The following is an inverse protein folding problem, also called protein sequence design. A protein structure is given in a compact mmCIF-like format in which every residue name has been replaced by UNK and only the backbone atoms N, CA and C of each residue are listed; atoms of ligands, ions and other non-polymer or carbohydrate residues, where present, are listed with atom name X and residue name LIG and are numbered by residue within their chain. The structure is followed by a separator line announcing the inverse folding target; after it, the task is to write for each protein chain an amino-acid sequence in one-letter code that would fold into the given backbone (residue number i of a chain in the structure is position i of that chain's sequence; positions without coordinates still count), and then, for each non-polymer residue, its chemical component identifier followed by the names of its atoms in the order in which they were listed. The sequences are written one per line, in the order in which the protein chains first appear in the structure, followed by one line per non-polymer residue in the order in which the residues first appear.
data_IF_588283664391
#
_entry.id   IF_588283664391
#
_cell.length_a   1.000
_cell.length_b   1.000
_cell.length_c   1.000
_cell.angle_alpha   90.00
_cell.angle_beta   90.00
_cell.angle_gamma   90.00
#
_symmetry.space_group_name_H-M   'P 1'
#
loop_
_entity.id
_entity.type
_entity.pdbx_description
1 polymer ?
#
# COMPACT_ATOMS: atom_id res chain seq x y z
N UNK A 1 -4.12 80.06 -24.10
CA UNK A 1 -5.10 79.36 -23.19
C UNK A 1 -4.85 78.04 -23.67
N UNK A 2 -3.74 77.26 -22.72
CA UNK A 2 -3.53 75.67 -23.27
C UNK A 2 -3.44 75.18 -21.92
N UNK A 3 -4.96 74.01 -21.45
CA UNK A 3 -5.05 73.37 -20.69
C UNK A 3 -4.09 72.11 -20.96
N UNK A 4 -3.23 71.24 -20.31
CA UNK A 4 -2.89 70.26 -20.45
C UNK A 4 -3.19 69.24 -19.06
N UNK A 5 -4.33 68.61 -19.46
CA UNK A 5 -4.87 67.73 -18.42
C UNK A 5 -3.51 66.28 -18.69
N UNK A 6 -3.28 66.62 -17.03
CA UNK A 6 -2.67 65.87 -16.52
C UNK A 6 -3.42 64.30 -16.05
N UNK A 7 -3.64 63.60 -16.85
CA UNK A 7 -4.28 62.15 -16.38
C UNK A 7 -3.55 61.06 -15.46
N UNK A 8 -3.44 61.43 -14.21
CA UNK A 8 -2.59 60.48 -13.23
C UNK A 8 -3.42 58.77 -13.17
N UNK A 9 -3.08 58.24 -14.37
CA UNK A 9 -3.31 56.36 -14.15
C UNK A 9 -2.76 56.14 -12.47
N UNK A 10 -3.34 56.21 -11.38
CA UNK A 10 -3.39 55.52 -10.07
C UNK A 10 -3.14 53.69 -10.18
N UNK A 11 -2.48 53.35 -11.01
CA UNK A 11 -2.53 51.69 -10.90
C UNK A 11 -2.67 51.27 -9.82
N UNK A 12 -3.67 51.07 -8.86
CA UNK A 12 -3.99 50.12 -8.02
C UNK A 12 -3.96 48.77 -8.36
N UNK A 13 -2.40 48.43 -7.97
CA UNK A 13 -1.87 46.97 -7.90
C UNK A 13 -2.62 46.48 -6.76
N UNK A 14 -3.48 45.31 -7.36
CA UNK A 14 -4.18 44.89 -5.87
C UNK A 14 -3.19 43.88 -6.01
N UNK A 15 -2.73 44.08 -4.61
CA UNK A 15 -1.75 43.01 -3.75
C UNK A 15 -3.00 42.22 -3.64
N UNK A 16 -3.68 40.97 -4.21
CA UNK A 16 -4.27 39.78 -3.61
C UNK A 16 -3.64 39.29 -2.96
N UNK A 17 -3.02 39.44 -1.31
CA UNK A 17 -2.94 38.92 -0.51
C UNK A 17 -3.61 37.44 -0.14
N UNK A 18 -3.55 36.47 -1.21
CA UNK A 18 -4.58 34.71 -0.36
C UNK A 18 -4.42 35.30 1.21
N UNK A 19 -5.52 35.88 1.78
CA UNK A 19 -5.79 35.56 2.87
C UNK A 19 -5.91 34.00 2.99
N UNK A 20 -4.68 33.27 3.46
CA UNK A 20 -5.01 31.79 3.96
C UNK A 20 -5.87 31.94 5.35
N UNK A 21 -7.03 31.77 5.22
CA UNK A 21 -7.96 31.50 6.39
C UNK A 21 -7.49 29.97 6.87
N UNK A 22 -6.62 30.21 7.86
CA UNK A 22 -5.90 28.86 8.75
C UNK A 22 -6.87 28.99 9.77
N UNK A 23 -7.81 29.60 10.01
CA UNK A 23 -8.69 28.95 11.23
C UNK A 23 -10.06 27.61 10.78
N UNK A 24 -9.82 27.61 9.38
CA UNK A 24 -11.10 25.79 8.83
C UNK A 24 -9.64 24.92 8.89
N UNK A 25 -8.71 24.91 9.17
CA UNK A 25 -7.58 23.89 9.30
C UNK A 25 -7.72 23.02 10.75
N UNK A 26 -8.48 22.70 11.96
CA UNK A 26 -8.58 21.87 12.87
C UNK A 26 -8.15 21.33 12.86
N UNK A 27 -7.72 20.92 14.58
CA UNK A 27 -6.60 19.33 14.35
C UNK A 27 -7.01 17.94 13.88
N UNK A 28 -8.23 17.74 13.81
CA UNK A 28 -9.12 16.58 13.48
C UNK A 28 -9.43 17.17 11.59
N UNK A 29 -9.01 18.38 11.22
CA UNK A 29 -8.85 18.46 9.79
C UNK A 29 -8.31 17.31 8.88
N UNK A 30 -8.94 16.81 7.74
CA UNK A 30 -8.27 16.06 6.65
C UNK A 30 -8.65 16.89 5.43
N UNK A 31 -7.59 17.04 4.46
CA UNK A 31 -7.72 17.41 3.59
C UNK A 31 -8.30 17.08 2.23
N UNK A 32 -8.60 17.97 1.40
CA UNK A 32 -9.95 17.61 0.22
C UNK A 32 -9.29 16.99 -0.82
N UNK A 33 -7.95 17.98 -1.42
CA UNK A 33 -6.60 17.34 -2.63
C UNK A 33 -5.49 18.24 -2.04
N UNK A 34 -4.46 17.73 -3.35
CA UNK A 34 -3.38 18.17 -3.34
C UNK A 34 -2.93 19.55 -2.26
N UNK A 35 -3.75 20.59 -3.14
CA UNK A 35 -3.19 22.44 -3.08
C UNK A 35 -4.00 22.19 -1.43
N UNK A 36 -5.19 21.75 -0.81
CA UNK A 36 -5.52 22.10 0.57
C UNK A 36 -4.46 21.00 1.33
N UNK A 37 -4.07 20.21 1.10
CA UNK A 37 -3.25 19.30 1.97
C UNK A 37 -1.57 20.16 2.01
N UNK A 38 -1.12 21.10 0.91
CA UNK A 38 0.04 21.97 0.76
C UNK A 38 -0.54 23.12 1.80
N UNK A 39 -1.87 23.64 1.78
CA UNK A 39 -2.31 24.59 2.67
C UNK A 39 -2.32 24.44 3.75
N UNK A 40 -3.03 23.12 4.14
CA UNK A 40 -2.77 23.05 5.83
C UNK A 40 -1.35 22.85 6.19
N UNK A 41 -0.24 22.94 5.65
CA UNK A 41 0.85 22.77 6.01
C UNK A 41 1.61 24.09 6.08
N UNK A 42 1.44 24.74 4.93
CA UNK A 42 1.55 26.07 5.21
C UNK A 42 1.06 26.85 6.11
N UNK A 43 0.31 26.44 6.83
CA UNK A 43 -0.68 27.21 7.94
C UNK A 43 -0.86 26.72 9.08
N UNK A 44 -0.32 25.43 9.27
CA UNK A 44 -0.50 24.55 10.62
C UNK A 44 1.27 23.98 11.12
N UNK A 45 2.22 24.40 10.00
CA UNK A 45 3.41 23.57 10.08
C UNK A 45 4.34 25.08 11.17
N UNK A 46 5.11 25.45 11.97
CA UNK A 46 5.74 26.27 12.13
C UNK A 46 7.02 26.52 11.45
N UNK A 47 7.22 27.81 10.74
CA UNK A 47 7.86 28.31 9.75
C UNK A 47 9.02 28.28 9.86
N UNK A 48 9.98 27.66 11.12
CA UNK A 48 11.12 27.04 11.07
C UNK A 48 11.24 25.84 10.53
N UNK A 49 10.14 24.81 10.96
CA UNK A 49 9.96 23.62 10.41
C UNK A 49 9.91 23.83 8.79
N UNK A 50 8.75 24.60 8.43
CA UNK A 50 8.90 24.96 6.72
C UNK A 50 10.17 25.52 6.19
N UNK A 51 11.16 26.16 7.06
CA UNK A 51 12.28 26.62 6.61
C UNK A 51 13.62 25.83 6.43
N UNK A 52 13.48 24.95 7.35
CA UNK A 52 14.46 23.81 7.36
C UNK A 52 14.05 22.26 6.22
N UNK A 53 12.29 22.37 6.29
CA UNK A 53 12.56 21.55 5.11
C UNK A 53 12.83 21.77 3.77
N UNK A 54 12.19 23.31 3.27
CA UNK A 54 12.77 24.21 2.00
C UNK A 54 13.91 24.22 2.06
N UNK A 55 14.64 24.53 2.84
CA UNK A 55 16.59 24.45 2.86
C UNK A 55 16.88 23.09 2.25
N UNK A 56 16.49 21.92 2.28
CA UNK A 56 17.38 20.47 2.07
C UNK A 56 17.06 20.15 0.99
N UNK A 57 17.85 19.12 0.29
CA UNK A 57 17.94 18.76 -0.97
C UNK A 57 16.40 18.04 -1.31
N UNK A 58 15.74 18.03 -1.86
CA UNK A 58 14.42 17.41 -2.04
C UNK A 58 14.06 16.04 -2.08
N UNK A 59 15.09 15.27 -2.21
CA UNK A 59 15.01 13.60 -1.88
C UNK A 59 15.39 13.55 -0.56
N UNK A 60 15.98 14.02 -0.11
CA UNK A 60 16.57 14.01 1.32
C UNK A 60 15.36 14.31 2.24
N UNK A 61 15.20 15.87 1.94
CA UNK A 61 14.35 16.13 2.58
C UNK A 61 12.72 15.15 2.82
N UNK A 62 12.36 14.96 1.05
CA UNK A 62 11.01 13.72 1.47
C UNK A 62 11.24 12.74 1.91
N UNK A 63 12.63 11.97 1.65
CA UNK A 63 12.96 11.21 2.59
C UNK A 63 13.08 10.91 4.29
N UNK A 64 13.63 11.82 4.85
CA UNK A 64 14.19 12.27 6.08
C UNK A 64 12.64 12.28 6.92
N UNK A 65 11.62 12.46 6.31
CA UNK A 65 10.14 12.54 6.48
C UNK A 65 9.41 11.39 6.21
N UNK A 66 9.47 10.35 6.22
CA UNK A 66 8.86 8.88 5.44
C UNK A 66 8.26 8.41 6.57
N UNK A 67 9.17 7.83 7.53
CA UNK A 67 8.37 7.65 8.92
C UNK A 67 8.08 8.38 9.72
N UNK A 68 8.71 9.71 9.78
CA UNK A 68 7.64 10.65 10.94
C UNK A 68 6.60 11.26 10.45
N UNK A 69 6.19 12.94 9.34
CA UNK A 69 5.25 12.70 8.86
C UNK A 69 4.55 12.62 7.80
N UNK A 70 5.12 11.64 7.29
CA UNK A 70 4.37 10.82 6.17
C UNK A 70 3.81 9.62 6.76
N UNK A 71 4.43 8.95 8.06
CA UNK A 71 3.37 7.99 8.18
C UNK A 71 2.48 8.81 9.08
N UNK A 72 2.57 9.97 9.65
CA UNK A 72 1.45 10.65 10.48
C UNK A 72 -0.04 10.97 9.47
N UNK A 73 0.62 11.32 8.37
CA UNK A 73 0.12 11.52 7.14
C UNK A 73 -1.13 10.35 6.57
N UNK A 74 -0.10 9.53 6.19
CA UNK A 74 -0.83 7.74 6.07
C UNK A 74 -2.34 7.66 6.92
N UNK A 75 -1.76 7.52 8.46
CA UNK A 75 -2.22 6.97 9.67
C UNK A 75 -3.58 8.39 9.45
N UNK A 76 -3.20 9.46 9.87
CA UNK A 76 -4.04 10.22 10.62
C UNK A 76 -5.54 10.80 9.21
N UNK A 77 -5.01 10.95 7.77
CA UNK A 77 -5.75 11.13 6.99
C UNK A 77 -5.55 9.81 6.34
N UNK A 78 -6.89 9.20 6.71
CA UNK A 78 -7.31 7.54 6.52
C UNK A 78 -7.08 7.27 4.86
N UNK A 79 -5.83 7.15 4.68
CA UNK A 79 -5.32 7.03 3.47
C UNK A 79 -5.18 5.66 3.14
N UNK A 80 -4.23 4.75 3.75
CA UNK A 80 -5.11 3.48 4.26
C UNK A 80 -6.53 3.03 4.00
N UNK A 81 -7.49 3.63 4.28
CA UNK A 81 -8.44 2.92 4.46
C UNK A 81 -9.92 3.07 3.23
N UNK A 82 -9.14 4.39 2.46
CA UNK A 82 -9.40 4.76 1.43
C UNK A 82 -11.08 5.90 1.66
N UNK A 83 -11.15 6.15 2.83
CA UNK A 83 -12.03 7.05 3.09
C UNK A 83 -12.43 8.09 3.34
N UNK A 84 -11.14 8.65 3.32
CA UNK A 84 -10.81 10.36 3.13
C UNK A 84 -11.05 10.74 1.61
N UNK A 85 -11.49 12.26 1.22
CA UNK A 85 -11.44 12.56 0.18
C UNK A 85 -10.24 12.99 -0.36
N UNK A 86 -8.77 13.42 0.21
CA UNK A 86 -7.34 13.24 -0.35
C UNK A 86 -7.66 11.92 -1.27
N UNK A 87 -7.70 10.69 -0.34
CA UNK A 87 -7.34 9.64 -0.49
C UNK A 87 -8.07 9.18 -1.82
N UNK A 88 -9.46 9.72 -1.97
CA UNK A 88 -10.19 9.35 -3.41
C UNK A 88 -9.44 10.40 -4.26
N UNK A 89 -9.02 11.49 -3.79
CA UNK A 89 -8.65 12.19 -5.43
C UNK A 89 -7.43 11.93 -6.12
N UNK A 90 -6.39 11.29 -4.73
CA UNK A 90 -5.03 10.44 -5.15
C UNK A 90 -5.46 8.91 -6.16
N UNK A 91 -6.38 8.23 -5.55
CA UNK A 91 -6.88 6.95 -6.44
C UNK A 91 -7.98 7.41 -7.61
N UNK A 92 -8.43 8.39 -7.85
CA UNK A 92 -8.77 8.92 -9.08
C UNK A 92 -7.66 9.05 -9.80
N UNK A 93 -6.56 9.50 -9.88
CA UNK A 93 -5.68 9.90 -10.57
C UNK A 93 -4.34 8.07 -10.55
N UNK A 94 -5.11 7.77 -10.30
CA UNK A 94 -4.69 6.47 -10.48
C UNK A 94 -3.19 5.92 -9.49
N UNK A 95 -3.25 6.66 -8.19
CA UNK A 95 -1.99 6.42 -7.25
C UNK A 95 -2.96 6.09 -6.02
N UNK A 96 -2.39 4.53 -6.09
CA UNK A 96 -3.48 3.51 -4.55
C UNK A 96 -2.89 3.86 -3.24
N UNK A 97 -1.04 3.32 -3.71
CA UNK A 97 -0.72 3.29 -2.60
C UNK A 97 -0.16 4.60 -1.50
N UNK A 98 -0.93 4.63 -0.45
CA UNK A 98 -0.89 5.83 0.34
C UNK A 98 0.85 6.21 1.27
N UNK A 99 1.74 5.69 1.12
CA UNK A 99 3.30 6.21 0.75
C UNK A 99 3.64 6.89 -0.72
N UNK A 100 3.07 6.69 -1.25
CA UNK A 100 3.14 7.73 -2.73
C UNK A 100 2.09 8.89 -2.77
N UNK A 101 1.00 8.35 -2.17
CA UNK A 101 -0.13 9.49 -1.94
C UNK A 101 1.26 10.69 -0.65
N UNK A 102 1.48 9.96 0.02
CA UNK A 102 2.10 10.48 1.15
C UNK A 102 3.38 11.64 0.81
N UNK A 103 4.05 10.71 -0.40
CA UNK A 103 5.82 11.29 -1.20
C UNK A 103 4.92 12.18 -2.10
N UNK A 104 4.03 11.99 -2.54
CA UNK A 104 3.61 13.32 -3.64
C UNK A 104 3.24 14.56 -2.91
N UNK A 105 2.65 14.34 -1.91
CA UNK A 105 2.48 15.46 -1.03
C UNK A 105 3.26 16.31 -0.19
N UNK A 106 4.76 15.13 0.20
CA UNK A 106 5.68 16.05 0.63
C UNK A 106 6.28 16.54 -0.26
N UNK A 107 6.67 16.29 -1.45
CA UNK A 107 7.34 16.35 -2.72
C UNK A 107 6.84 17.71 -3.17
N UNK A 108 5.43 17.83 -3.43
CA UNK A 108 4.59 19.05 -3.59
C UNK A 108 5.10 19.98 -3.01
N UNK A 109 4.91 19.94 -1.67
CA UNK A 109 5.30 21.23 -0.78
C UNK A 109 6.45 21.53 -0.87
N UNK A 110 7.48 20.71 -1.05
CA UNK A 110 8.74 21.06 -0.88
C UNK A 110 9.14 22.14 -2.52
N UNK A 111 8.19 21.73 -3.51
CA UNK A 111 8.65 22.25 -4.61
C UNK A 111 7.92 24.00 -4.30
N UNK A 112 6.87 23.74 -3.53
CA UNK A 112 6.10 25.19 -3.22
C UNK A 112 6.93 26.19 -2.71
N UNK A 113 7.41 25.63 -1.86
CA UNK A 113 8.56 26.36 -0.94
C UNK A 113 9.57 26.80 -1.40
N UNK A 114 9.74 26.51 -2.49
CA UNK A 114 11.10 26.87 -3.55
C UNK A 114 10.58 27.37 -4.30
N UNK A 115 9.17 27.57 -5.12
CA UNK A 115 8.77 28.24 -5.98
C UNK A 115 9.06 27.60 -7.55
N UNK A 116 9.30 26.27 -7.12
CA UNK A 116 9.42 25.00 -8.43
C UNK A 116 8.26 24.41 -8.77
N UNK A 117 7.89 24.57 -10.22
CA UNK A 117 6.64 23.75 -10.48
C UNK A 117 6.41 22.70 -10.02
N UNK A 118 5.40 22.08 -9.26
CA UNK A 118 4.98 20.63 -8.55
C UNK A 118 5.10 19.39 -9.70
N UNK A 119 4.71 19.44 -11.04
CA UNK A 119 4.79 18.67 -11.97
C UNK A 119 4.04 17.28 -10.95
N UNK A 120 2.46 17.70 -11.02
CA UNK A 120 1.83 16.38 -10.45
C UNK A 120 1.49 15.37 -11.59
N UNK A 121 1.27 15.60 -13.00
CA UNK A 121 1.46 14.20 -13.77
C UNK A 121 2.92 13.53 -14.16
N UNK A 122 3.95 14.47 -13.76
CA UNK A 122 5.26 13.77 -13.55
C UNK A 122 5.37 12.59 -12.21
N UNK A 123 5.04 13.13 -11.54
CA UNK A 123 5.17 12.56 -10.20
C UNK A 123 4.41 11.01 -10.21
N UNK A 124 2.81 11.73 -10.21
CA UNK A 124 1.98 10.06 -11.26
C UNK A 124 2.79 9.11 -11.44
N UNK A 125 2.95 9.84 -12.65
CA UNK A 125 3.11 8.80 -13.97
C UNK A 125 4.73 7.72 -13.34
N UNK A 126 5.61 8.60 -12.75
CA UNK A 126 7.26 7.82 -11.94
C UNK A 126 6.16 6.64 -11.29
N UNK A 127 5.23 6.28 -10.46
CA UNK A 127 4.61 6.07 -9.39
C UNK A 127 3.67 4.59 -10.47
N UNK A 128 3.15 5.38 -11.55
CA UNK A 128 2.36 4.30 -12.08
C UNK A 128 3.79 2.93 -13.18
N UNK A 129 4.16 4.03 -13.50
CA UNK A 129 5.48 3.31 -14.02
C UNK A 129 6.47 1.95 -13.57
N UNK A 130 6.56 2.83 -12.37
CA UNK A 130 7.02 1.92 -11.05
C UNK A 130 6.07 0.70 -10.68
N UNK A 131 4.66 0.84 -10.17
CA UNK A 131 4.32 -0.29 -10.23
C UNK A 131 3.57 -1.27 -11.09
N UNK A 132 3.38 -1.14 -12.16
CA UNK A 132 3.50 -1.42 -13.68
C UNK A 132 4.93 -2.21 -13.56
N UNK A 133 6.12 -2.20 -13.46
CA UNK A 133 6.89 -2.77 -13.97
C UNK A 133 7.29 -3.75 -12.44
N UNK A 134 6.83 -3.48 -11.20
CA UNK A 134 6.83 -4.13 -9.95
C UNK A 134 6.01 -5.49 -10.15
N UNK A 135 4.73 -5.35 -10.88
CA UNK A 135 3.99 -6.45 -11.33
C UNK A 135 4.21 -7.24 -11.45
N UNK A 136 4.81 -6.89 -13.09
CA UNK A 136 5.50 -7.48 -14.25
C UNK A 136 6.24 -8.45 -13.78
N UNK A 137 7.56 -7.70 -12.88
CA UNK A 137 8.49 -8.63 -12.34
C UNK A 137 8.21 -9.71 -11.27
N UNK A 138 7.36 -9.78 -10.41
CA UNK A 138 6.58 -10.19 -9.48
C UNK A 138 6.07 -11.29 -10.61
N UNK A 139 4.71 -10.75 -11.45
CA UNK A 139 4.44 -12.25 -12.14
C UNK A 139 5.16 -13.23 -13.11
N UNK A 140 6.46 -12.14 -13.31
CA UNK A 140 7.75 -13.41 -14.35
C UNK A 140 8.49 -14.21 -13.00
N UNK A 141 8.59 -13.84 -11.56
CA UNK A 141 9.50 -14.73 -10.40
C UNK A 141 8.34 -15.91 -10.43
N UNK A 142 7.16 -15.30 -9.82
CA UNK A 142 5.95 -16.55 -9.52
C UNK A 142 5.79 -17.41 -10.85
N UNK A 143 5.68 -17.15 -11.98
CA UNK A 143 6.04 -17.99 -13.54
C UNK A 143 6.98 -18.66 -13.14
N UNK A 144 8.34 -18.39 -13.04
CA UNK A 144 9.64 -18.91 -12.75
C UNK A 144 9.45 -20.14 -11.61
N UNK A 145 9.37 -19.59 -10.68
CA UNK A 145 9.36 -20.31 -9.54
C UNK A 145 8.33 -21.50 -9.48
N UNK A 146 7.08 -21.39 -10.57
CA UNK A 146 6.03 -22.38 -10.82
C UNK A 146 6.56 -23.25 -11.70
N UNK A 147 6.88 -23.19 -12.56
CA UNK A 147 7.90 -23.86 -13.69
C UNK A 147 8.70 -24.98 -13.15
N UNK A 148 8.93 -24.38 -12.10
CA UNK A 148 9.74 -25.77 -11.43
C UNK A 148 9.01 -27.26 -11.09
N UNK A 149 7.90 -27.08 -10.67
CA UNK A 149 7.22 -27.97 -10.05
C UNK A 149 6.79 -28.65 -11.61
N UNK A 150 6.69 -30.23 -11.25
CA UNK A 150 5.98 -31.14 -12.12
C UNK A 150 5.20 -32.59 -11.58
N UNK A 151 4.35 -32.86 -11.84
CA UNK A 151 3.62 -34.02 -11.49
C UNK A 151 4.34 -35.32 -11.04
N UNK A 152 3.81 -35.54 -9.81
CA UNK A 152 4.73 -36.52 -9.21
C UNK A 152 5.79 -36.13 -8.38
N UNK A 153 6.01 -34.86 -8.33
CA UNK A 153 7.36 -34.27 -7.46
C UNK A 153 6.33 -33.98 -5.92
N UNK A 154 7.45 -34.49 -5.20
CA UNK A 154 7.59 -34.39 -4.04
C UNK A 154 8.00 -33.47 -3.28
N UNK A 155 6.61 -32.81 -2.21
CA UNK A 155 6.89 -31.38 -1.60
C UNK A 155 6.58 -31.60 0.24
N UNK A 156 7.75 -30.31 0.39
CA UNK A 156 7.26 -30.08 1.82
C UNK A 156 6.31 -28.85 1.90
N UNK A 157 5.28 -28.89 3.13
CA UNK A 157 4.46 -27.98 3.41
C UNK A 157 5.09 -26.70 4.31
N UNK A 158 5.31 -25.84 3.72
CA UNK A 158 6.38 -24.14 4.44
C UNK A 158 5.47 -24.13 5.69
N UNK A 159 3.81 -24.32 6.02
CA UNK A 159 3.48 -23.57 7.62
C UNK A 159 2.69 -22.08 7.13
N UNK A 160 3.24 -21.58 6.01
CA UNK A 160 2.93 -19.62 6.09
C UNK A 160 1.84 -19.34 6.79
N UNK A 161 0.69 -20.10 7.12
CA UNK A 161 -0.53 -19.90 7.27
C UNK A 161 -0.41 -19.46 8.48
N UNK A 162 -0.58 -21.30 9.50
CA UNK A 162 -1.10 -21.61 10.95
C UNK A 162 -0.77 -22.27 11.07
N UNK A 163 -0.81 -22.86 12.35
CA UNK A 163 -0.64 -24.48 12.97
C UNK A 163 -2.31 -25.02 13.34
N UNK A 164 -2.53 -25.82 13.33
CA UNK A 164 -3.02 -26.50 13.41
C UNK A 164 -3.47 -26.46 14.96
N UNK A 165 -2.52 -26.51 15.67
CA UNK A 165 -2.43 -26.50 16.95
C UNK A 165 -0.99 -26.28 17.65
N UNK A 166 -0.90 -25.47 19.02
CA UNK A 166 0.59 -25.09 19.84
C UNK A 166 1.51 -26.21 19.56
N UNK A 167 1.02 -27.47 20.06
CA UNK A 167 1.87 -28.33 19.56
C UNK A 167 2.08 -28.76 18.18
N UNK A 168 1.49 -28.33 17.30
CA UNK A 168 2.94 -28.55 16.07
C UNK A 168 2.86 -27.58 15.45
N UNK A 169 3.24 -26.12 15.85
CA UNK A 169 3.94 -25.15 16.38
C UNK A 169 5.39 -25.43 16.89
N UNK A 170 5.24 -25.83 18.32
CA UNK A 170 6.42 -26.39 18.72
C UNK A 170 7.33 -27.27 18.13
N UNK A 171 6.37 -27.95 17.44
CA UNK A 171 6.93 -29.58 17.10
C UNK A 171 8.10 -28.89 15.38
N UNK A 172 7.19 -28.02 15.12
CA UNK A 172 7.83 -27.60 13.70
C UNK A 172 9.31 -26.35 14.36
N UNK A 173 9.00 -25.78 15.08
CA UNK A 173 10.18 -24.85 15.29
C UNK A 173 11.83 -25.69 16.08
N UNK A 174 10.88 -27.15 16.59
CA UNK A 174 11.72 -27.86 17.06
C UNK A 174 12.83 -28.78 16.13
N UNK A 175 11.98 -28.32 14.69
CA UNK A 175 12.62 -29.59 13.60
C UNK A 175 11.90 -30.79 13.51
N UNK A 176 11.04 -31.10 13.84
CA UNK A 176 10.48 -32.18 14.70
C UNK A 176 8.59 -33.00 14.28
N UNK A 177 8.20 -31.45 12.85
CA UNK A 177 7.06 -31.39 12.34
C UNK A 177 7.30 -31.09 11.21
N UNK A 178 6.77 -32.20 10.09
CA UNK A 178 6.72 -31.97 8.45
C UNK A 178 5.95 -32.62 8.05
N UNK A 179 5.19 -31.21 7.38
CA UNK A 179 4.13 -32.40 6.29
C UNK A 179 4.79 -32.66 5.05
N UNK A 180 4.19 -33.83 4.12
CA UNK A 180 4.85 -33.99 2.85
C UNK A 180 3.40 -34.36 2.09
N UNK A 181 3.68 -33.83 0.48
CA UNK A 181 2.82 -34.27 -0.21
C UNK A 181 3.37 -34.98 -1.58
N UNK A 182 2.70 -35.40 -2.19
CA UNK A 182 3.03 -35.44 -4.15
C UNK A 182 2.13 -34.65 -4.68
N UNK A 183 2.21 -33.86 -6.04
CA UNK A 183 2.17 -33.19 -6.73
C UNK A 183 1.43 -34.45 -7.51
N UNK A 184 0.19 -34.48 -8.19
CA UNK A 184 -0.98 -35.07 -8.78
C UNK A 184 -1.61 -33.83 -10.13
N UNK A 185 -1.24 -33.00 -10.25
CA UNK A 185 -1.91 -31.73 -10.97
C UNK A 185 -1.44 -30.43 -10.69
N UNK A 186 -1.28 -29.77 -11.61
CA UNK A 186 -0.94 -28.32 -11.91
C UNK A 186 -1.68 -27.40 -12.37
N UNK A 187 -1.89 -26.38 -12.18
CA UNK A 187 -3.00 -25.81 -12.93
C UNK A 187 -1.76 -23.92 -13.41
N UNK A 188 -1.60 -23.80 -14.41
CA UNK A 188 -1.20 -22.66 -14.60
C UNK A 188 -1.39 -21.10 -15.11
N UNK A 189 -3.03 -21.17 -14.82
CA UNK A 189 -3.63 -19.94 -15.17
C UNK A 189 -3.62 -19.19 -13.90
N UNK A 190 -4.02 -19.57 -12.90
CA UNK A 190 -4.13 -19.65 -11.40
C UNK A 190 -2.62 -19.45 -10.24
N UNK A 191 -1.91 -20.26 -10.83
CA UNK A 191 -0.59 -21.02 -10.09
C UNK A 191 -1.18 -21.78 -9.17
N UNK A 192 -1.51 -22.50 -9.24
CA UNK A 192 -1.97 -23.52 -8.61
C UNK A 192 -1.39 -25.29 -8.44
N UNK A 193 -0.78 -25.87 -7.54
CA UNK A 193 -0.54 -27.24 -7.65
C UNK A 193 -1.66 -28.06 -6.86
N UNK A 194 -2.06 -28.97 -7.39
CA UNK A 194 -2.93 -30.37 -6.67
C UNK A 194 -1.95 -30.99 -5.91
N UNK A 195 -2.24 -31.32 -4.66
CA UNK A 195 -1.39 -32.29 -3.97
C UNK A 195 -2.10 -33.36 -3.00
N UNK A 196 -1.51 -34.24 -3.11
CA UNK A 196 -1.81 -35.28 -2.13
C UNK A 196 -1.26 -35.55 -1.10
N UNK A 197 -1.64 -35.04 0.32
CA UNK A 197 -0.75 -35.23 1.24
C UNK A 197 -0.44 -36.39 1.99
N UNK A 198 0.43 -36.69 2.14
CA UNK A 198 1.43 -37.99 2.23
C UNK A 198 1.63 -38.16 4.14
N UNK A 199 1.97 -36.71 4.34
CA UNK A 199 2.63 -37.39 5.95
C UNK A 199 2.26 -35.79 6.43
N UNK A 200 1.67 -35.79 7.40
CA UNK A 200 1.30 -34.84 8.90
C UNK A 200 1.60 -35.64 9.94
N UNK A 201 2.62 -34.04 10.45
CA UNK A 201 3.37 -34.52 11.70
C UNK A 201 2.17 -34.56 12.93
N UNK A 202 0.72 -33.54 12.59
CA UNK A 202 -0.55 -33.60 13.66
C UNK A 202 -2.05 -34.59 12.73
N UNK A 203 -2.28 -35.16 13.33
CA UNK A 203 -3.17 -35.79 12.89
C UNK A 203 -4.80 -34.61 12.19
N UNK A 204 -4.32 -34.13 13.00
CA UNK A 204 -5.35 -32.85 12.59
C UNK A 204 -5.35 -32.38 10.84
N UNK A 205 -4.06 -32.62 10.61
CA UNK A 205 -3.86 -31.79 9.27
C UNK A 205 -2.90 -30.62 9.55
N UNK A 206 -3.04 -30.46 8.26
CA UNK A 206 -2.56 -28.86 7.82
C UNK A 206 -3.19 -27.49 7.56
N UNK A 207 -3.35 -26.24 7.57
CA UNK A 207 -4.03 -25.28 7.25
C UNK A 207 -3.41 -24.73 5.99
N UNK A 208 -3.86 -24.72 4.73
CA UNK A 208 -4.30 -24.59 3.67
C UNK A 208 -4.58 -23.14 3.17
N UNK A 209 -5.07 -22.69 3.70
CA UNK A 209 -6.23 -21.51 3.71
C UNK A 209 -6.49 -20.49 5.10
N UNK A 210 -6.27 -19.46 5.35
CA UNK A 210 -7.28 -18.47 6.12
C UNK A 210 -7.31 -17.28 5.76
N UNK A 211 -8.36 -17.25 5.98
CA UNK A 211 -9.26 -15.66 5.53
C UNK A 211 -10.35 -15.37 6.08
N UNK A 212 -10.86 -13.92 6.19
CA UNK A 212 -12.17 -13.51 6.81
C UNK A 212 -13.13 -13.41 5.79
N UNK A 213 -14.40 -13.66 5.94
CA UNK A 213 -15.95 -13.71 5.81
C UNK A 213 -16.32 -12.53 5.94
N UNK A 214 -16.36 -12.23 4.34
CA UNK A 214 -17.50 -10.51 4.65
C UNK A 214 -18.68 -10.65 3.91
N UNK A 215 -19.21 -10.50 4.36
CA UNK A 215 -20.79 -10.61 3.81
C UNK A 215 -21.38 -8.58 3.26
N UNK A 216 -21.98 -8.47 2.61
CA UNK A 216 -23.05 -7.11 2.31
C UNK A 216 -24.45 -7.34 3.00
N UNK A 217 -24.56 -6.25 4.39
CA UNK A 217 -25.93 -6.05 5.08
C UNK A 217 -25.53 -4.74 4.69
N UNK A 218 -26.85 -4.30 4.20
CA UNK A 218 -27.90 -3.23 3.95
C UNK A 218 -26.66 -1.97 3.22
N UNK A 219 -26.29 -2.81 2.31
CA UNK A 219 -25.58 -1.96 1.06
C UNK A 219 -23.98 -1.94 2.04
N UNK A 220 -23.72 -2.56 3.13
CA UNK A 220 -22.06 -2.41 3.59
C UNK A 220 -21.60 -3.87 3.93
N UNK A 221 -20.23 -3.56 3.33
CA UNK A 221 -19.30 -4.81 3.99
C UNK A 221 -19.16 -5.10 5.47
N UNK A 222 -19.75 -6.20 6.05
CA UNK A 222 -19.78 -6.53 7.22
C UNK A 222 -18.46 -7.70 7.89
N UNK A 223 -17.21 -7.68 8.77
CA UNK A 223 -16.98 -8.99 8.51
C UNK A 223 -17.69 -9.64 9.84
N UNK A 224 -18.17 -11.38 9.08
CA UNK A 224 -19.23 -11.85 9.78
C UNK A 224 -18.48 -13.11 10.24
N UNK A 225 -17.34 -13.54 10.08
CA UNK A 225 -16.15 -14.42 10.67
C UNK A 225 -14.88 -14.26 10.21
N UNK A 226 -14.07 -13.92 11.60
CA UNK A 226 -12.50 -13.75 11.48
C UNK A 226 -11.78 -15.11 11.22
N UNK A 227 -10.72 -14.93 10.46
CA UNK A 227 -9.85 -16.23 10.39
C UNK A 227 -10.50 -17.67 9.99
N UNK A 228 -11.50 -17.21 9.21
CA UNK A 228 -11.68 -18.93 8.89
C UNK A 228 -10.64 -19.91 7.80
N UNK A 229 -10.36 -20.81 8.29
CA UNK A 229 -9.57 -22.22 7.93
C UNK A 229 -9.55 -22.73 7.39
N UNK A 230 -9.04 -23.57 6.16
CA UNK A 230 -9.48 -24.61 5.53
C UNK A 230 -7.77 -25.52 6.11
N UNK A 231 -8.90 -26.79 6.66
CA UNK A 231 -7.63 -27.84 7.00
C UNK A 231 -8.22 -28.65 5.95
N UNK A 232 -6.36 -29.44 5.79
CA UNK A 232 -6.02 -30.66 4.42
C UNK A 232 -5.57 -32.13 5.58
N UNK A 233 -6.45 -32.74 5.49
CA UNK A 233 -6.07 -34.13 6.03
C UNK A 233 -5.49 -34.87 5.24
N UNK A 234 -4.80 -35.56 5.70
CA UNK A 234 -3.40 -36.89 5.49
C UNK A 234 -4.40 -38.14 4.47
N UNK A 235 -4.18 -38.16 3.33
CA UNK A 235 -4.25 -38.90 2.34
C UNK A 235 -5.51 -37.94 1.47
N UNK A 236 -5.58 -36.85 1.94
CA UNK A 236 -6.65 -35.66 0.72
C UNK A 236 -5.90 -35.14 0.01
N UNK A 237 -7.02 -35.04 -1.63
CA UNK A 237 -6.07 -34.13 -2.27
C UNK A 237 -6.72 -32.50 -2.85
N UNK A 238 -6.35 -31.43 -2.90
CA UNK A 238 -6.80 -30.69 -2.77
C UNK A 238 -5.91 -29.48 -3.74
N UNK A 239 -6.26 -28.82 -4.27
CA UNK A 239 -5.75 -27.48 -4.93
C UNK A 239 -5.24 -26.77 -3.94
N UNK A 240 -3.98 -25.98 -3.95
CA UNK A 240 -3.45 -25.16 -2.95
C UNK A 240 -2.52 -24.22 -3.96
N UNK A 241 -2.18 -22.56 -3.36
CA UNK A 241 -1.19 -22.06 -3.90
C UNK A 241 0.14 -22.58 -3.87
N UNK A 242 0.93 -22.64 -4.91
CA UNK A 242 2.26 -23.33 -4.91
C UNK A 242 3.21 -22.85 -4.04
N UNK A 243 2.76 -21.59 -3.53
CA UNK A 243 4.04 -20.92 -2.73
C UNK A 243 3.89 -21.93 -1.33
N UNK A 244 3.07 -22.78 -1.25
CA UNK A 244 2.97 -23.35 0.39
C UNK A 244 3.77 -24.62 0.57
N UNK A 245 4.39 -24.77 -0.93
CA UNK A 245 4.82 -26.09 -0.87
C UNK A 245 6.66 -26.21 -1.68
N UNK A 246 7.52 -26.63 -0.69
CA UNK A 246 8.81 -26.76 -1.20
C UNK A 246 9.17 -27.65 -2.21
N UNK A 247 9.85 -27.97 -2.99
CA UNK A 247 10.39 -29.33 -4.10
C UNK A 247 11.65 -30.07 -2.83
N UNK A 248 11.40 -31.38 -2.55
CA UNK A 248 11.86 -32.15 -2.04
C UNK A 248 12.65 -32.93 -2.94
N UNK A 249 14.10 -33.22 -3.02
CA UNK A 249 15.33 -34.40 -3.70
C UNK A 249 14.49 -35.24 -3.47
#
# INVERSE_FOLDING_TARGET
MNKILLVLFLTFSILATAQNNCEKYTDKYIPLDLNDAISFFECKCPREDLDNFKNKNENTATTELHFGTGMSIRNSWKLWAGTSDISKYFRDLGIHHPDDMSSIILTSLHRKLNGKPIELENQIKYYQDYWAESEKKQKERQNEEFSEFKIGDKVEFSYDYDFVSKKQEKKWMDDKCFATGIIVGLNTEVLEVQVKLKKSCDPKGIIISKYDVWEEIDGKYQKIEENKITIMKKGETRWTSYELWDIVE
#
